data_IF_238603287594
#
_entry.id   IF_238603287594
#
_cell.length_a   1.000
_cell.length_b   1.000
_cell.length_c   1.000
_cell.angle_alpha   90.00
_cell.angle_beta   90.00
_cell.angle_gamma   90.00
#
_symmetry.space_group_name_H-M   'P 1'
#
loop_
_entity.id
_entity.type
_entity.pdbx_description
1 polymer ?
#
# COMPACT_ATOMS: atom_id res chain seq x y z
N UNK A 1 39.90 -4.95 -13.50
CA UNK A 1 39.52 -6.07 -14.02
C UNK A 1 39.56 -7.26 -13.28
N UNK A 2 38.50 -8.50 -13.44
CA UNK A 2 38.67 -9.27 -12.77
C UNK A 2 38.18 -10.29 -13.80
N UNK A 3 39.85 -11.21 -14.48
CA UNK A 3 39.40 -12.10 -15.23
C UNK A 3 38.66 -11.54 -16.94
N UNK A 4 37.40 -11.72 -16.61
CA UNK A 4 36.43 -11.50 -17.87
C UNK A 4 35.61 -10.29 -17.52
N UNK A 5 35.59 -9.54 -16.15
CA UNK A 5 34.58 -8.55 -15.79
C UNK A 5 35.81 -7.44 -15.74
N UNK A 6 34.53 -5.95 -16.55
CA UNK A 6 35.08 -4.65 -16.23
C UNK A 6 33.86 -3.88 -16.04
N UNK A 7 34.22 -3.40 -15.59
CA UNK A 7 33.49 -1.38 -15.09
C UNK A 7 33.67 -0.71 -16.09
N UNK A 8 32.76 -0.03 -16.62
CA UNK A 8 33.09 1.08 -17.34
C UNK A 8 31.84 2.21 -16.75
N UNK A 9 31.93 3.34 -17.04
CA UNK A 9 31.07 4.65 -16.49
C UNK A 9 30.36 4.80 -18.18
N UNK A 10 29.11 4.62 -18.32
CA UNK A 10 28.52 5.17 -19.44
C UNK A 10 27.53 6.79 -19.42
N UNK A 11 27.69 7.06 -20.44
CA UNK A 11 26.72 8.64 -20.66
C UNK A 11 25.82 7.99 -21.40
N UNK A 12 24.56 8.08 -20.62
CA UNK A 12 22.98 7.52 -21.58
C UNK A 12 23.11 8.75 -22.59
N UNK A 13 22.52 8.31 -24.20
CA UNK A 13 21.66 9.79 -24.73
C UNK A 13 20.64 10.17 -23.98
N UNK A 14 20.14 11.37 -24.50
CA UNK A 14 19.35 12.17 -23.83
C UNK A 14 17.87 11.43 -23.66
N UNK A 15 17.58 10.46 -24.87
CA UNK A 15 16.33 9.79 -24.64
C UNK A 15 16.18 8.59 -23.82
N UNK A 16 17.59 8.37 -22.88
CA UNK A 16 17.06 7.58 -21.90
C UNK A 16 17.63 8.48 -20.21
N UNK A 17 18.13 9.92 -20.70
CA UNK A 17 18.08 10.57 -19.65
C UNK A 17 16.63 11.03 -18.90
N UNK A 18 15.80 10.81 -18.64
CA UNK A 18 14.48 11.35 -18.30
C UNK A 18 14.64 10.90 -16.78
N UNK A 19 14.24 11.90 -16.02
CA UNK A 19 14.01 11.72 -14.61
C UNK A 19 12.78 11.62 -13.95
N UNK A 20 12.53 11.10 -13.54
CA UNK A 20 10.68 11.36 -12.86
C UNK A 20 10.76 12.02 -11.73
N UNK A 21 10.15 13.11 -11.81
CA UNK A 21 10.00 14.75 -10.34
C UNK A 21 8.29 14.32 -10.45
N UNK A 22 8.48 14.51 -8.71
CA UNK A 22 7.11 14.71 -8.14
C UNK A 22 7.44 16.13 -7.23
N UNK A 23 6.24 16.90 -7.61
CA UNK A 23 6.22 17.98 -7.22
C UNK A 23 5.03 18.51 -6.10
N UNK A 24 5.72 18.41 -4.37
CA UNK A 24 4.56 18.69 -3.64
C UNK A 24 4.42 19.78 -3.34
N UNK A 25 3.30 21.18 -3.25
CA UNK A 25 2.87 22.20 -3.53
C UNK A 25 1.13 22.61 -2.83
N UNK A 26 0.82 22.91 -1.56
CA UNK A 26 1.79 23.20 -0.62
C UNK A 26 2.59 22.37 0.23
N UNK A 27 3.83 22.40 0.84
CA UNK A 27 4.59 21.76 1.52
C UNK A 27 3.99 21.86 2.78
N UNK A 28 3.88 20.52 3.20
CA UNK A 28 3.54 21.20 5.53
C UNK A 28 4.48 20.43 5.97
N UNK A 29 4.45 20.65 6.88
CA UNK A 29 5.47 20.24 7.90
C UNK A 29 5.30 18.59 8.33
N UNK A 30 4.50 18.53 8.35
CA UNK A 30 3.84 16.64 7.57
C UNK A 30 5.06 16.14 6.65
N UNK A 31 4.42 16.87 5.56
CA UNK A 31 5.32 16.80 4.03
C UNK A 31 7.04 16.63 4.55
N UNK A 32 7.10 17.59 4.99
CA UNK A 32 8.88 17.54 5.20
C UNK A 32 9.00 16.53 6.34
N UNK A 33 8.55 16.09 7.24
CA UNK A 33 8.60 15.18 8.30
C UNK A 33 9.17 14.02 7.96
N UNK A 34 8.12 13.29 7.09
CA UNK A 34 8.06 12.40 6.19
C UNK A 34 8.88 12.32 5.41
N UNK A 35 9.47 12.79 4.44
CA UNK A 35 10.84 12.36 3.38
C UNK A 35 12.16 13.05 3.73
N UNK A 36 12.38 13.76 4.98
CA UNK A 36 13.57 14.08 5.76
C UNK A 36 13.84 12.43 6.19
N UNK A 37 15.35 12.49 6.21
CA UNK A 37 16.04 11.51 6.65
C UNK A 37 16.04 11.18 7.89
N UNK A 38 15.26 10.08 8.28
CA UNK A 38 15.49 9.61 9.68
C UNK A 38 15.75 8.11 10.09
N UNK A 39 16.79 8.04 11.13
CA UNK A 39 17.59 6.86 11.75
C UNK A 39 16.21 6.05 11.80
N UNK A 40 16.63 4.46 11.29
CA UNK A 40 15.18 3.49 11.81
C UNK A 40 15.85 2.52 12.73
N UNK A 41 14.97 2.53 13.71
CA UNK A 41 15.28 1.51 14.63
C UNK A 41 14.27 0.25 14.62
N UNK A 42 14.46 -0.76 15.05
CA UNK A 42 13.84 -2.22 15.05
C UNK A 42 13.36 -2.00 16.39
N UNK A 43 12.05 -2.56 16.29
CA UNK A 43 11.15 -1.94 17.77
C UNK A 43 10.20 -3.13 18.20
N UNK A 44 10.35 -4.18 19.12
CA UNK A 44 9.70 -5.37 19.53
C UNK A 44 8.38 -4.75 20.15
N UNK A 45 6.99 -4.55 19.74
CA UNK A 45 6.32 -4.40 20.67
C UNK A 45 5.25 -5.20 21.60
N UNK A 46 5.33 -5.38 22.43
CA UNK A 46 4.04 -6.21 23.21
C UNK A 46 3.02 -5.60 23.09
N UNK A 47 1.31 -6.54 23.19
CA UNK A 47 0.89 -6.32 23.30
C UNK A 47 0.37 -5.32 24.70
N UNK A 48 0.87 -4.99 25.47
CA UNK A 48 1.02 -3.90 26.48
C UNK A 48 1.50 -2.62 26.23
N UNK A 49 2.23 -2.58 25.34
CA UNK A 49 2.83 -1.25 24.76
C UNK A 49 2.10 -1.08 24.17
N UNK A 50 1.42 -1.85 22.99
CA UNK A 50 0.12 -1.24 22.34
C UNK A 50 -0.69 -0.49 22.35
N UNK A 51 -1.34 -1.41 23.62
CA UNK A 51 -2.69 -0.62 24.45
C UNK A 51 -2.54 0.44 24.88
N UNK A 52 -1.12 0.65 25.91
CA UNK A 52 -0.90 1.96 26.54
C UNK A 52 -0.06 3.53 25.90
N UNK A 53 0.27 2.48 24.73
CA UNK A 53 1.53 3.70 23.85
C UNK A 53 1.31 3.94 22.58
N UNK A 54 1.08 2.84 21.41
CA UNK A 54 0.46 2.90 20.16
C UNK A 54 -0.52 3.05 20.02
N UNK A 55 -1.99 2.56 20.98
CA UNK A 55 -3.20 2.77 20.60
C UNK A 55 -3.17 4.37 20.80
N UNK A 56 -3.46 4.99 22.25
CA UNK A 56 -3.51 6.27 22.53
C UNK A 56 -2.80 6.83 21.17
N UNK A 57 -1.82 7.16 20.82
CA UNK A 57 -1.09 7.63 20.00
C UNK A 57 -1.44 7.89 18.50
N UNK A 58 -2.30 6.29 17.76
CA UNK A 58 -2.86 6.54 17.26
C UNK A 58 -4.02 6.73 17.07
N UNK A 59 -4.99 7.07 18.26
CA UNK A 59 -6.20 7.49 18.01
C UNK A 59 -6.02 8.98 18.22
N UNK A 60 -4.78 9.25 18.76
CA UNK A 60 -4.69 11.15 19.04
C UNK A 60 -4.73 11.55 17.05
N UNK A 61 -3.64 10.93 16.58
CA UNK A 61 -3.03 10.83 15.18
C UNK A 61 -4.68 11.18 14.26
N UNK A 62 -4.75 12.42 14.14
CA UNK A 62 -6.58 12.46 13.26
C UNK A 62 -5.68 12.24 11.67
N UNK A 63 -5.43 10.97 11.09
CA UNK A 63 -4.93 10.86 9.85
C UNK A 63 -6.54 10.58 9.07
N UNK A 64 -6.44 11.85 8.04
CA UNK A 64 -7.63 11.69 7.45
C UNK A 64 -7.84 10.44 6.08
N UNK A 65 -8.43 9.61 6.50
CA UNK A 65 -8.86 8.67 5.62
C UNK A 65 -9.77 8.99 4.37
N UNK A 66 -10.16 10.61 3.84
CA UNK A 66 -10.65 11.22 2.92
C UNK A 66 -10.93 10.20 2.11
N UNK A 67 -9.61 9.86 1.36
CA UNK A 67 -9.42 9.49 0.07
C UNK A 67 -9.90 7.91 0.06
N UNK A 68 -9.47 6.92 0.82
CA UNK A 68 -10.21 5.52 0.95
C UNK A 68 -11.88 6.10 1.25
N UNK A 69 -12.74 6.54 1.77
CA UNK A 69 -14.13 6.76 2.27
C UNK A 69 -14.49 7.35 1.03
N UNK A 70 -13.80 8.50 0.25
CA UNK A 70 -14.18 8.65 -1.03
C UNK A 70 -14.26 7.76 -2.31
N UNK A 71 -13.42 6.52 -2.60
CA UNK A 71 -13.14 5.58 -3.09
C UNK A 71 -14.18 4.46 -2.86
N UNK A 72 -13.92 3.72 -1.38
CA UNK A 72 -15.31 3.40 -0.92
C UNK A 72 -16.89 3.89 -1.59
N UNK A 73 -17.02 5.06 -1.38
CA UNK A 73 -18.30 5.78 -2.06
C UNK A 73 -18.48 6.19 -3.47
N UNK A 74 -17.29 5.43 -4.37
CA UNK A 74 -17.37 5.97 -5.82
C UNK A 74 -17.09 7.08 -6.20
N UNK A 75 -16.68 8.18 -5.51
CA UNK A 75 -16.78 10.05 -5.37
C UNK A 75 -14.95 9.89 -6.23
N UNK A 76 -14.56 9.14 -6.09
CA UNK A 76 -12.95 9.09 -6.96
C UNK A 76 -11.93 7.92 -7.15
N UNK A 77 -11.69 7.69 -8.68
CA UNK A 77 -10.73 6.39 -8.94
C UNK A 77 -11.59 5.47 -9.13
N UNK A 78 -12.59 5.21 -9.91
CA UNK A 78 -13.39 4.48 -10.15
C UNK A 78 -13.10 3.48 -11.42
N UNK A 79 -12.03 4.73 -12.53
CA UNK A 79 -11.74 4.02 -13.76
C UNK A 79 -10.23 3.46 -13.01
N UNK A 80 -9.88 2.84 -12.41
CA UNK A 80 -8.85 2.62 -11.82
C UNK A 80 -9.06 0.77 -11.12
N UNK A 81 -9.89 0.71 -10.64
CA UNK A 81 -10.43 -0.46 -9.54
C UNK A 81 -10.34 -1.74 -10.92
N UNK A 82 -9.41 -2.67 -10.16
CA UNK A 82 -9.98 -3.87 -10.69
C UNK A 82 -10.93 -5.15 -10.63
N UNK A 83 -11.14 -5.00 -9.49
CA UNK A 83 -12.15 -5.62 -8.80
C UNK A 83 -12.71 -4.97 -7.27
N UNK A 84 -14.01 -5.47 -7.12
CA UNK A 84 -14.81 -4.77 -6.61
C UNK A 84 -16.15 -5.99 -5.83
N UNK A 85 -15.97 -5.73 -4.39
CA UNK A 85 -17.08 -7.19 -3.45
C UNK A 85 -17.92 -5.47 -3.17
N UNK A 86 -19.47 -6.09 -3.09
CA UNK A 86 -20.00 -4.90 -2.48
C UNK A 86 -20.52 -5.57 -0.86
N UNK A 87 -20.01 -6.99 -1.09
CA UNK A 87 -20.86 -7.06 0.57
C UNK A 87 -20.07 -6.29 1.91
N UNK A 88 -20.78 -5.82 2.74
CA UNK A 88 -20.59 -4.70 3.77
C UNK A 88 -19.67 -4.89 4.89
N UNK A 89 -19.23 -6.36 5.11
CA UNK A 89 -18.62 -6.95 5.82
C UNK A 89 -17.28 -7.43 5.38
N UNK A 90 -17.52 -8.31 4.41
CA UNK A 90 -16.26 -9.47 3.86
C UNK A 90 -16.09 -8.74 2.25
N UNK A 91 -16.59 -7.55 2.03
CA UNK A 91 -16.52 -6.90 0.66
C UNK A 91 -15.27 -6.57 0.97
N UNK A 92 -14.21 -5.95 -0.33
CA UNK A 92 -13.20 -5.20 -0.76
C UNK A 92 -13.02 -4.18 -1.70
N UNK A 93 -12.21 -3.61 -2.04
CA UNK A 93 -11.77 -3.01 -3.56
C UNK A 93 -10.62 -3.32 -3.80
N UNK A 94 -10.18 -3.79 -4.86
CA UNK A 94 -8.87 -3.89 -5.28
C UNK A 94 -8.64 -2.98 -6.27
N UNK A 95 -7.40 -2.40 -6.09
CA UNK A 95 -6.84 -1.24 -6.97
C UNK A 95 -5.42 -1.29 -6.70
N UNK A 96 -4.73 -0.25 -8.17
CA UNK A 96 -3.71 -0.27 -8.49
C UNK A 96 -3.40 0.69 -7.29
N UNK A 97 -2.18 0.96 -6.67
CA UNK A 97 -1.63 1.63 -5.75
C UNK A 97 -0.98 2.67 -6.45
N UNK A 98 -0.87 4.14 -5.58
CA UNK A 98 -0.06 5.28 -6.37
C UNK A 98 1.25 4.85 -6.71
N UNK A 99 1.99 4.35 -6.01
CA UNK A 99 3.31 3.49 -6.02
C UNK A 99 3.87 3.21 -7.76
N UNK A 100 2.55 2.57 -8.00
CA UNK A 100 2.63 1.79 -9.27
C UNK A 100 2.52 2.92 -10.58
N UNK A 101 3.10 2.55 -11.59
CA UNK A 101 3.33 3.35 -12.94
C UNK A 101 2.09 3.06 -13.71
N UNK A 102 1.59 1.73 -13.21
CA UNK A 102 0.42 1.48 -14.54
C UNK A 102 1.17 1.03 -16.28
N UNK A 103 2.50 0.50 -15.77
CA UNK A 103 3.39 0.61 -17.20
C UNK A 103 3.81 -0.72 -17.14
N UNK A 104 4.59 -1.11 -16.25
CA UNK A 104 5.32 -2.12 -15.99
C UNK A 104 5.14 -3.09 -15.13
N UNK A 105 4.60 -4.15 -15.37
CA UNK A 105 4.11 -5.21 -14.69
C UNK A 105 4.61 -5.89 -13.76
N UNK A 106 6.14 -5.84 -14.24
CA UNK A 106 7.03 -6.12 -12.66
C UNK A 106 7.38 -5.69 -11.84
N UNK A 107 6.77 -4.40 -11.54
CA UNK A 107 6.69 -3.54 -10.58
C UNK A 107 5.20 -3.51 -10.17
N UNK A 108 4.04 -4.14 -10.61
CA UNK A 108 2.61 -4.20 -9.88
C UNK A 108 2.61 -4.35 -8.74
N UNK A 109 1.79 -3.32 -8.69
CA UNK A 109 1.82 -3.11 -7.29
C UNK A 109 0.26 -2.60 -6.94
N UNK A 110 -0.61 -3.12 -5.97
CA UNK A 110 -2.19 -3.31 -5.99
C UNK A 110 -1.97 -3.51 -3.80
N UNK A 111 -3.40 -2.97 -4.20
CA UNK A 111 -4.20 -2.35 -2.93
C UNK A 111 -5.08 -2.94 -2.52
N UNK A 112 -5.68 -3.75 -1.77
CA UNK A 112 -7.33 -4.23 -1.05
C UNK A 112 -7.66 -3.17 -0.32
N UNK A 113 -8.87 -2.59 -0.35
CA UNK A 113 -8.98 -2.18 0.82
C UNK A 113 -10.58 -2.64 0.99
N UNK A 114 -10.72 -2.64 2.41
CA UNK A 114 -11.86 -3.64 2.67
C UNK A 114 -13.01 -2.29 3.10
N UNK A 115 -14.20 -2.93 2.93
CA UNK A 115 -15.33 -1.95 3.19
C UNK A 115 -15.91 -2.09 4.92
N UNK A 116 -15.57 -3.09 5.66
CA UNK A 116 -16.03 -3.23 6.99
C UNK A 116 -14.87 -2.10 7.72
N UNK A 117 -15.81 -1.21 8.35
CA UNK A 117 -15.35 -0.43 9.13
C UNK A 117 -14.81 -0.73 10.71
N UNK A 118 -13.91 0.14 11.87
CA UNK A 118 -13.22 -0.39 13.02
C UNK A 118 -12.34 -1.71 13.17
N UNK A 119 -11.54 -2.03 11.69
CA UNK A 119 -10.17 -2.46 11.86
C UNK A 119 -9.23 -1.71 11.48
N UNK A 120 -7.96 -1.40 12.42
CA UNK A 120 -7.15 0.05 12.33
C UNK A 120 -6.25 -1.15 12.04
N UNK A 121 -5.68 -2.20 11.89
CA UNK A 121 -4.44 -2.78 11.71
C UNK A 121 -4.50 -4.51 11.87
N UNK A 122 -3.39 -5.21 11.97
CA UNK A 122 -3.51 -6.67 12.36
C UNK A 122 -3.49 -6.96 13.50
N UNK A 123 -3.46 -6.03 14.67
CA UNK A 123 -3.87 -6.43 16.04
C UNK A 123 -5.94 -6.21 16.55
N UNK A 124 -5.86 -5.92 15.31
CA UNK A 124 -7.88 -6.22 15.54
C UNK A 124 -8.49 -7.52 14.84
N UNK A 125 -7.23 -8.17 13.72
CA UNK A 125 -8.02 -9.45 13.09
C UNK A 125 -8.09 -10.18 14.44
N UNK A 126 -9.07 -10.96 14.16
CA UNK A 126 -9.80 -12.09 15.11
C UNK A 126 -10.35 -13.51 14.19
N UNK A 127 -10.33 -14.33 14.74
CA UNK A 127 -10.72 -15.50 14.08
C UNK A 127 -12.49 -15.26 13.19
N UNK A 128 -13.35 -14.13 13.63
CA UNK A 128 -14.45 -13.96 12.81
C UNK A 128 -13.96 -12.95 11.41
N UNK A 129 -12.81 -12.51 11.31
CA UNK A 129 -12.17 -11.94 10.11
C UNK A 129 -11.71 -12.73 9.03
N UNK A 130 -11.86 -13.76 9.65
CA UNK A 130 -11.03 -15.31 8.29
C UNK A 130 -11.70 -15.01 7.31
N UNK A 131 -13.64 -15.39 7.23
CA UNK A 131 -14.27 -15.05 6.23
C UNK A 131 -13.61 -13.68 5.35
N UNK A 132 -13.46 -12.30 5.32
CA UNK A 132 -12.80 -11.34 5.16
C UNK A 132 -11.38 -11.66 4.52
N UNK A 133 -10.52 -12.05 5.60
CA UNK A 133 -8.93 -12.44 4.82
C UNK A 133 -9.25 -13.53 3.75
N UNK A 134 -9.77 -14.79 3.59
CA UNK A 134 -10.17 -15.66 2.48
C UNK A 134 -10.43 -15.02 1.04
N UNK A 135 -11.89 -14.38 1.33
CA UNK A 135 -12.03 -13.12 0.45
C UNK A 135 -11.44 -12.81 -0.01
N UNK A 136 -10.76 -11.66 0.26
CA UNK A 136 -9.69 -10.85 -0.28
C UNK A 136 -8.53 -11.66 -1.13
N UNK A 137 -7.86 -12.48 -0.42
CA UNK A 137 -7.01 -13.58 -0.53
C UNK A 137 -7.51 -14.24 -2.03
N UNK A 138 -8.57 -15.05 -1.83
CA UNK A 138 -9.12 -15.74 -3.89
C UNK A 138 -8.78 -14.71 -4.39
N UNK A 139 -10.48 -13.97 -4.43
CA UNK A 139 -10.76 -12.84 -5.62
C UNK A 139 -9.74 -12.03 -5.78
N UNK A 140 -8.52 -11.49 -4.91
CA UNK A 140 -7.28 -10.82 -5.26
C UNK A 140 -6.79 -11.65 -6.65
N UNK A 141 -6.48 -13.05 -6.42
CA UNK A 141 -5.33 -13.76 -6.97
C UNK A 141 -6.62 -13.73 -8.58
N UNK A 142 -7.86 -14.11 -8.54
CA UNK A 142 -9.02 -14.39 -9.65
C UNK A 142 -9.08 -13.19 -10.60
N UNK A 143 -8.82 -11.54 -9.42
CA UNK A 143 -8.82 -10.65 -10.35
C UNK A 143 -7.94 -10.46 -10.97
N UNK A 144 -6.68 -10.24 -10.43
CA UNK A 144 -5.24 -10.25 -10.65
C UNK A 144 -4.44 -10.95 -12.19
N UNK A 145 -5.12 -12.44 -11.96
CA UNK A 145 -4.94 -13.32 -13.61
C UNK A 145 -5.72 -12.79 -14.66
N UNK A 146 -6.81 -12.42 -14.23
CA UNK A 146 -7.80 -12.56 -15.06
C UNK A 146 -7.31 -10.73 -16.30
N UNK A 147 -7.09 -10.05 -14.77
CA UNK A 147 -6.85 -8.72 -15.72
C UNK A 147 -5.29 -8.62 -16.42
N UNK A 148 -4.08 -9.09 -15.86
CA UNK A 148 -2.74 -9.00 -15.75
C UNK A 148 -1.84 -10.30 -16.05
N UNK A 149 -2.82 -11.23 -16.57
CA UNK A 149 -2.08 -12.80 -16.84
C UNK A 149 -0.96 -13.42 -15.97
N UNK A 150 -1.26 -12.64 -14.56
CA UNK A 150 -0.24 -12.93 -13.68
C UNK A 150 -0.37 -13.55 -12.42
N UNK A 151 0.04 -15.42 -12.52
CA UNK A 151 -0.46 -16.51 -11.60
C UNK A 151 -0.15 -16.16 -9.99
N UNK A 152 -0.82 -16.53 -9.43
CA UNK A 152 -0.61 -16.78 -8.01
C UNK A 152 0.60 -16.67 -7.32
N UNK A 153 1.62 -17.82 -8.00
CA UNK A 153 2.91 -17.97 -7.51
C UNK A 153 3.67 -16.79 -7.94
N UNK A 154 3.68 -15.89 -8.41
CA UNK A 154 4.19 -14.63 -8.78
C UNK A 154 3.72 -13.17 -8.08
N UNK A 155 3.29 -14.02 -7.11
CA UNK A 155 1.96 -12.70 -6.51
C UNK A 155 3.02 -12.67 -4.75
N UNK A 156 3.51 -11.94 -4.51
CA UNK A 156 3.45 -11.72 -2.88
C UNK A 156 2.64 -10.79 -2.24
N UNK A 157 1.95 -11.60 -1.41
CA UNK A 157 0.41 -10.74 -0.56
C UNK A 157 0.95 -10.40 0.68
N UNK A 158 0.71 -9.62 1.23
CA UNK A 158 1.55 -8.63 2.70
C UNK A 158 0.61 -7.76 3.27
N UNK A 159 0.40 -7.87 4.80
CA UNK A 159 -0.17 -6.72 5.24
C UNK A 159 1.22 -5.70 5.80
N UNK A 160 0.77 -4.28 6.28
CA UNK A 160 1.33 -3.69 7.16
C UNK A 160 1.06 -3.81 8.65
N UNK A 161 1.96 -4.07 9.46
CA UNK A 161 1.50 -4.31 10.84
C UNK A 161 1.53 -2.65 11.54
N UNK A 162 2.19 -1.97 10.98
CA UNK A 162 1.66 -0.38 11.27
C UNK A 162 1.00 0.13 10.16
N UNK A 163 -0.03 0.65 9.72
CA UNK A 163 -0.55 0.99 8.81
C UNK A 163 0.06 1.83 8.17
N UNK A 164 1.12 1.82 7.24
CA UNK A 164 1.96 3.08 7.12
C UNK A 164 0.82 3.81 5.87
N UNK A 165 0.08 3.60 5.80
CA UNK A 165 -1.36 4.31 4.71
C UNK A 165 -1.38 5.70 5.83
N UNK A 166 -1.20 5.99 7.36
CA UNK A 166 -1.15 7.16 7.73
C UNK A 166 -0.09 8.07 8.02
N UNK A 167 0.98 7.61 7.35
CA UNK A 167 1.74 7.96 7.02
C UNK A 167 2.06 8.42 5.02
N UNK A 168 1.43 7.76 4.39
CA UNK A 168 1.70 7.31 2.73
C UNK A 168 0.97 8.66 1.95
N UNK A 169 0.14 9.38 2.73
CA UNK A 169 -0.12 10.52 2.04
C UNK A 169 0.01 12.03 2.85
#
# INVERSE_FOLDING_TARGET
MNDIYSNHILFPPEKFSGIKTTLINPCTEKHIAKYRDQKRYVIYETPDDYKTITLPYLEEQQFTMKWIFNMLEHKAEMDRIIFEDADPENGFILAPDLKWDGKNLANLYVLAIIRRKGIKSIRDLTSNDLPLLENISKKSYIAIKEKYGIDKHQVISSFYVFFILYEAL
#
